data_IF_886587925589
#
_entry.id   IF_886587925589
#
_cell.length_a   1.000
_cell.length_b   1.000
_cell.length_c   1.000
_cell.angle_alpha   90.00
_cell.angle_beta   90.00
_cell.angle_gamma   90.00
#
_symmetry.space_group_name_H-M   'P 1'
#
loop_
_entity.id
_entity.type
_entity.pdbx_description
1 polymer ?
#
# COMPACT_ATOMS: atom_id res chain seq x y z
N UNK A 1 -7.34 33.01 -10.11
CA UNK A 1 -6.37 31.82 -9.60
C UNK A 1 -7.18 31.52 -8.00
N UNK A 2 -7.31 30.99 -7.42
CA UNK A 2 -8.10 30.44 -6.06
C UNK A 2 -7.21 29.77 -5.62
N UNK A 3 -5.99 30.15 -4.48
CA UNK A 3 -5.31 29.82 -4.04
C UNK A 3 -5.91 29.00 -3.18
N UNK A 4 -6.40 28.05 -3.18
CA UNK A 4 -6.74 26.94 -1.71
C UNK A 4 -5.55 27.08 -0.88
N UNK A 5 -5.18 28.04 0.05
CA UNK A 5 -4.08 27.49 0.99
C UNK A 5 -4.30 26.32 1.70
N UNK A 6 -3.15 25.30 1.47
CA UNK A 6 -3.51 24.06 2.07
C UNK A 6 -3.05 24.21 3.64
N UNK A 7 -4.58 24.74 4.22
CA UNK A 7 -4.51 24.90 5.50
C UNK A 7 -5.03 23.49 5.78
N UNK A 8 -3.64 22.77 6.55
CA UNK A 8 -4.00 21.57 7.70
C UNK A 8 -4.73 20.37 7.18
N UNK A 9 -4.45 19.84 5.90
CA UNK A 9 -5.55 18.35 5.71
C UNK A 9 -4.10 17.40 6.73
N UNK A 10 -5.24 17.07 7.62
CA UNK A 10 -4.88 16.38 8.49
C UNK A 10 -4.65 14.71 8.24
N UNK A 11 -4.12 14.20 8.50
CA UNK A 11 -3.72 12.89 7.78
C UNK A 11 -3.72 11.88 9.43
N UNK A 12 -5.17 10.97 9.47
CA UNK A 12 -5.57 9.91 10.09
C UNK A 12 -5.35 8.48 10.29
N UNK A 13 -4.82 7.84 10.63
CA UNK A 13 -5.50 6.11 10.92
C UNK A 13 -6.01 5.27 11.53
N UNK A 14 -7.07 4.60 10.95
CA UNK A 14 -7.81 3.85 11.48
C UNK A 14 -7.60 2.03 11.30
N UNK A 15 -7.69 1.21 12.45
CA UNK A 15 -7.65 -0.40 12.04
C UNK A 15 -8.79 -0.91 13.28
N UNK A 16 -9.65 -1.39 12.17
CA UNK A 16 -10.55 -2.09 13.18
C UNK A 16 -10.44 -3.60 13.11
N UNK A 17 -10.56 -4.06 14.31
CA UNK A 17 -10.21 -5.59 14.44
C UNK A 17 -11.23 -6.35 15.12
N UNK A 18 -11.43 -7.76 13.72
CA UNK A 18 -12.50 -8.54 13.94
C UNK A 18 -12.06 -10.13 14.22
N UNK A 19 -13.51 -10.38 15.13
CA UNK A 19 -12.59 -12.13 15.70
C UNK A 19 -12.22 -12.74 14.60
N UNK A 20 -12.77 -12.59 13.36
CA UNK A 20 -11.63 -13.61 12.52
C UNK A 20 -12.49 -12.80 10.80
N UNK A 21 -12.16 -13.22 9.42
CA UNK A 21 -12.17 -12.63 8.62
C UNK A 21 -13.23 -13.39 8.00
N UNK A 22 -14.54 -12.72 7.51
CA UNK A 22 -15.98 -13.75 6.24
C UNK A 22 -17.25 -13.50 7.47
N UNK A 23 -18.10 -14.09 6.59
CA UNK A 23 -19.53 -13.84 7.29
C UNK A 23 -19.72 -14.07 8.70
N UNK A 24 -20.29 -13.28 9.41
CA UNK A 24 -20.37 -13.34 10.62
C UNK A 24 -19.66 -13.14 11.31
N UNK A 25 -18.43 -12.06 10.89
CA UNK A 25 -17.12 -11.33 11.55
C UNK A 25 -18.07 -10.41 13.11
N UNK A 26 -17.50 -10.60 13.68
CA UNK A 26 -17.97 -8.99 14.53
C UNK A 26 -16.30 -8.08 15.64
N UNK A 27 -16.64 -6.88 14.78
CA UNK A 27 -15.34 -5.79 15.67
C UNK A 27 -15.40 -6.12 17.17
N UNK A 28 -14.10 -6.30 17.83
CA UNK A 28 -13.96 -6.20 19.19
C UNK A 28 -12.94 -5.32 19.49
N UNK A 29 -12.11 -4.94 18.45
CA UNK A 29 -10.77 -3.74 19.07
C UNK A 29 -10.93 -2.45 18.00
N UNK A 30 -10.48 -1.66 18.20
CA UNK A 30 -10.25 -0.53 17.18
C UNK A 30 -8.96 0.16 17.74
N UNK A 31 -7.56 0.75 17.16
CA UNK A 31 -6.52 1.72 17.35
C UNK A 31 -6.88 2.81 16.24
N UNK A 32 -6.92 3.99 16.82
CA UNK A 32 -7.27 5.10 15.89
C UNK A 32 -5.92 5.98 15.74
N UNK A 33 -4.91 6.61 15.14
CA UNK A 33 -4.03 7.15 15.13
C UNK A 33 -4.52 8.69 14.43
N UNK A 34 -4.94 10.03 15.73
CA UNK A 34 -5.08 11.10 14.96
C UNK A 34 -4.04 11.87 15.24
N UNK A 35 -3.03 12.31 14.12
CA UNK A 35 -2.44 13.37 14.60
C UNK A 35 -0.44 12.63 15.71
N UNK A 36 -0.75 11.62 15.56
CA UNK A 36 0.34 10.92 16.08
C UNK A 36 -0.10 10.51 17.96
N UNK A 37 -1.26 11.22 18.32
CA UNK A 37 -1.84 10.55 19.73
C UNK A 37 -2.68 9.44 19.26
N UNK A 38 -2.46 8.36 20.04
CA UNK A 38 -3.30 7.00 19.56
C UNK A 38 -4.33 6.72 20.38
N UNK A 39 -5.69 6.51 20.22
CA UNK A 39 -7.10 6.38 21.27
C UNK A 39 -6.90 4.43 20.53
N UNK A 40 -7.15 3.91 21.18
CA UNK A 40 -7.56 2.51 21.05
C UNK A 40 -8.49 2.01 22.42
N UNK A 41 -9.36 1.04 21.53
CA UNK A 41 -10.63 0.48 22.72
C UNK A 41 -10.86 -0.99 22.32
N UNK A 42 -10.78 -1.87 23.54
CA UNK A 42 -11.44 -3.49 22.95
C UNK A 42 -12.51 -3.71 23.94
N UNK A 43 -13.72 -4.77 23.34
CA UNK A 43 -14.26 -5.14 24.01
C UNK A 43 -13.66 -5.64 25.55
N UNK A 44 -14.50 -5.83 26.44
CA UNK A 44 -14.13 -6.27 28.08
C UNK A 44 -15.14 -7.33 28.11
N UNK A 45 -14.80 -7.83 29.17
CA UNK A 45 -15.43 -8.95 30.12
C UNK A 45 -16.92 -8.22 30.47
N UNK A 46 -16.69 -7.33 30.47
CA UNK A 46 -18.33 -6.46 30.80
C UNK A 46 -19.02 -6.23 29.52
N UNK A 47 -20.22 -6.72 29.60
CA UNK A 47 -21.04 -7.16 28.79
C UNK A 47 -21.30 -5.28 28.71
N UNK A 48 -21.64 -4.55 29.74
CA UNK A 48 -22.31 -3.37 30.01
C UNK A 48 -21.56 -2.38 29.20
N UNK A 49 -20.17 -2.60 28.72
CA UNK A 49 -19.02 -1.40 28.60
C UNK A 49 -19.54 -1.29 26.82
N UNK A 50 -19.89 -0.40 26.26
CA UNK A 50 -19.95 -0.09 25.40
C UNK A 50 -18.04 0.45 24.12
N UNK A 51 -17.59 -0.37 24.02
CA UNK A 51 -16.30 0.41 23.82
C UNK A 51 -16.62 0.67 22.23
N UNK A 52 -17.65 0.62 21.81
CA UNK A 52 -17.79 0.90 19.98
C UNK A 52 -18.47 2.66 20.20
N UNK A 53 -18.64 3.19 21.13
CA UNK A 53 -19.25 4.00 21.30
C UNK A 53 -18.03 5.62 21.04
N UNK A 54 -16.81 4.80 21.78
CA UNK A 54 -15.36 5.82 21.89
C UNK A 54 -15.16 6.11 20.63
N UNK A 55 -15.17 5.23 19.62
CA UNK A 55 -15.12 5.30 18.36
C UNK A 55 -15.76 5.87 17.31
N UNK A 56 -16.94 6.18 17.71
CA UNK A 56 -18.31 6.57 17.11
C UNK A 56 -18.19 8.05 17.51
N UNK A 57 -17.81 8.60 18.61
CA UNK A 57 -17.52 9.89 19.17
C UNK A 57 -16.28 10.68 18.54
N UNK A 58 -15.05 9.63 18.41
CA UNK A 58 -13.75 10.06 18.12
C UNK A 58 -14.19 10.42 16.53
N UNK A 59 -15.08 9.31 15.31
CA UNK A 59 -15.01 9.66 14.30
C UNK A 59 -16.18 10.58 13.88
N UNK A 60 -16.91 11.22 14.61
CA UNK A 60 -18.25 12.73 14.61
C UNK A 60 -16.96 13.38 14.70
N UNK A 61 -16.03 13.41 16.18
CA UNK A 61 -15.29 14.78 16.29
C UNK A 61 -14.21 15.01 15.31
N UNK A 62 -13.84 14.51 13.98
CA UNK A 62 -13.13 14.25 12.99
C UNK A 62 -13.49 15.15 12.14
N UNK A 63 -12.43 16.57 11.73
CA UNK A 63 -12.69 17.25 10.59
C UNK A 63 -13.16 17.26 9.78
N UNK A 64 -14.07 17.45 9.01
CA UNK A 64 -14.71 17.47 7.00
C UNK A 64 -13.21 17.09 6.18
N UNK A 65 -12.33 17.61 5.90
CA UNK A 65 -10.96 17.92 5.48
C UNK A 65 -9.74 17.34 5.81
N UNK A 66 -10.17 15.97 7.08
CA UNK A 66 -8.98 15.71 7.56
C UNK A 66 -9.06 13.97 6.46
N UNK A 67 -8.32 13.58 6.40
CA UNK A 67 -7.99 12.44 5.55
C UNK A 67 -7.83 11.05 6.23
N UNK A 68 -8.79 10.18 6.10
CA UNK A 68 -8.76 8.87 7.51
C UNK A 68 -8.23 7.64 6.16
N UNK A 69 -7.29 7.25 6.61
CA UNK A 69 -6.77 5.71 6.18
C UNK A 69 -7.24 4.44 6.69
N UNK A 70 -8.13 4.00 5.87
CA UNK A 70 -7.79 2.07 6.41
C UNK A 70 -6.85 0.87 5.86
N UNK A 71 -6.99 -0.47 6.07
CA UNK A 71 -6.44 -1.44 5.69
C UNK A 71 -7.50 -1.95 4.27
N UNK A 72 -8.88 -2.06 5.08
CA UNK A 72 -9.57 -2.95 4.28
C UNK A 72 -11.38 -2.47 4.52
N UNK A 73 -11.56 -1.12 4.25
CA UNK A 73 -12.44 -0.34 4.13
C UNK A 73 -13.47 -1.13 3.63
N UNK A 74 -13.89 -1.71 3.09
CA UNK A 74 -14.71 -2.73 2.86
C UNK A 74 -15.41 -3.50 3.75
N UNK A 75 -14.35 -4.33 4.58
CA UNK A 75 -14.47 -5.24 5.25
C UNK A 75 -14.99 -4.46 6.77
N UNK A 76 -14.56 -3.26 6.71
CA UNK A 76 -14.90 -2.75 7.90
C UNK A 76 -15.80 -1.97 8.18
N UNK A 77 -16.00 -0.99 7.23
CA UNK A 77 -17.12 -0.44 6.51
C UNK A 77 -18.60 -1.49 7.30
N UNK A 78 -18.70 -2.19 6.08
CA UNK A 78 -19.94 -3.62 6.61
C UNK A 78 -19.92 -4.27 7.77
N UNK A 79 -18.77 -4.43 8.85
CA UNK A 79 -19.01 -4.92 9.71
C UNK A 79 -19.08 -4.06 11.05
N UNK A 80 -18.87 -2.56 10.20
CA UNK A 80 -18.95 -1.75 11.85
C UNK A 80 -20.32 -0.53 11.67
N UNK A 81 -20.94 -0.82 10.50
CA UNK A 81 -22.25 -0.04 9.92
C UNK A 81 -23.10 -0.10 10.87
N UNK A 82 -23.51 -1.17 10.92
CA UNK A 82 -24.94 -1.67 12.22
C UNK A 82 -24.72 -0.55 13.54
N UNK A 83 -23.22 -0.68 14.03
CA UNK A 83 -22.85 0.06 15.15
C UNK A 83 -22.41 1.39 15.16
N UNK A 84 -22.15 2.40 14.30
CA UNK A 84 -22.28 3.80 14.28
C UNK A 84 -22.66 4.52 13.35
N UNK A 85 -23.12 5.57 14.14
CA UNK A 85 -23.77 6.66 13.51
C UNK A 85 -23.84 7.03 12.08
N UNK A 86 -25.02 7.62 11.55
CA UNK A 86 -24.50 7.52 10.13
C UNK A 86 -23.74 9.00 9.61
N UNK A 87 -23.33 9.47 10.60
CA UNK A 87 -21.81 10.28 10.68
C UNK A 87 -21.02 10.07 10.80
N UNK A 88 -20.42 9.16 11.10
CA UNK A 88 -19.33 7.92 11.19
C UNK A 88 -19.24 7.41 10.84
N UNK A 89 -20.06 6.87 9.90
CA UNK A 89 -20.60 5.68 8.67
C UNK A 89 -19.98 6.30 7.35
N UNK A 90 -20.37 7.88 7.20
CA UNK A 90 -19.67 8.73 6.11
C UNK A 90 -18.25 8.60 6.12
N UNK A 91 -17.60 9.38 7.67
CA UNK A 91 -16.60 9.36 7.28
C UNK A 91 -15.73 7.69 7.09
N UNK A 92 -16.37 6.58 7.70
CA UNK A 92 -15.61 5.56 7.34
C UNK A 92 -15.50 5.43 5.55
N UNK A 93 -16.78 5.53 5.27
CA UNK A 93 -17.42 5.04 3.65
C UNK A 93 -16.32 5.68 2.92
N UNK A 94 -15.82 7.27 3.36
CA UNK A 94 -14.69 7.87 2.58
C UNK A 94 -13.48 7.79 2.71
N UNK A 95 -13.40 6.62 3.38
CA UNK A 95 -11.80 6.15 3.76
C UNK A 95 -10.94 5.91 2.68
N UNK A 96 -9.75 6.41 2.55
CA UNK A 96 -9.03 6.04 1.83
C UNK A 96 -8.00 4.40 2.42
N UNK A 97 -8.35 3.39 1.13
CA UNK A 97 -8.29 1.97 1.81
C UNK A 97 -6.74 1.51 1.18
N UNK A 98 -5.84 1.72 2.21
CA UNK A 98 -4.32 1.77 1.68
C UNK A 98 -4.32 0.66 0.42
N UNK A 99 -4.55 -0.53 1.02
CA UNK A 99 -4.56 -1.79 -0.03
C UNK A 99 -5.04 -1.61 -1.40
N UNK A 100 -6.31 -0.91 -1.38
CA UNK A 100 -6.72 -1.34 -2.82
C UNK A 100 -6.28 0.08 -3.54
N UNK A 101 -5.61 1.08 -2.43
CA UNK A 101 -5.29 2.43 -3.13
C UNK A 101 -3.69 2.30 -3.92
N UNK A 102 -2.72 1.56 -3.54
CA UNK A 102 -1.58 0.97 -3.86
C UNK A 102 -1.72 -0.38 -4.61
N UNK A 103 -2.83 -1.19 -4.79
CA UNK A 103 -3.02 -1.54 -5.81
C UNK A 103 -3.27 -1.31 -7.13
N UNK A 104 -4.48 -0.28 -6.91
CA UNK A 104 -4.77 0.35 -8.10
C UNK A 104 -3.64 1.51 -8.93
N UNK A 105 -2.69 2.13 -8.18
CA UNK A 105 -1.50 2.88 -8.32
C UNK A 105 -0.44 2.12 -8.94
N UNK A 106 -0.06 1.20 -8.07
CA UNK A 106 0.74 0.38 -8.57
C UNK A 106 0.53 -0.71 -9.77
N UNK A 107 -0.47 -1.42 -9.84
CA UNK A 107 -1.14 -2.66 -10.76
C UNK A 107 -0.22 -4.11 -10.18
N UNK A 108 0.68 -4.20 -9.55
CA UNK A 108 1.31 -5.00 -8.61
C UNK A 108 -0.22 -5.58 -8.26
N UNK A 109 -0.22 -6.79 -8.57
CA UNK A 109 -1.18 -7.79 -7.42
C UNK A 109 -0.34 -8.30 -6.75
N UNK A 110 -0.66 -7.98 -5.60
CA UNK A 110 -0.24 -8.21 -4.54
C UNK A 110 -0.04 -9.95 -4.62
N UNK A 111 1.09 -10.54 -4.86
CA UNK A 111 1.17 -12.32 -4.50
C UNK A 111 0.43 -12.05 -2.83
N UNK A 112 0.36 -13.21 -2.96
CA UNK A 112 0.08 -13.99 -1.15
C UNK A 112 0.72 -13.63 -0.04
N UNK A 113 2.07 -13.31 -0.87
CA UNK A 113 3.07 -13.06 0.11
C UNK A 113 3.10 -11.66 0.46
N UNK A 114 2.60 -11.00 -0.09
CA UNK A 114 2.50 -9.01 0.33
C UNK A 114 1.32 -9.34 1.14
N UNK A 115 1.81 -10.12 2.58
CA UNK A 115 0.78 -9.79 3.53
C UNK A 115 1.56 -8.06 4.11
N UNK A 116 0.63 -7.42 4.93
CA UNK A 116 0.98 -5.90 5.78
C UNK A 116 2.06 -5.95 6.35
N UNK A 117 2.88 -6.76 6.97
CA UNK A 117 4.15 -7.21 7.54
C UNK A 117 4.86 -7.00 6.04
N UNK A 118 5.20 -7.44 4.61
CA UNK A 118 6.09 -7.34 3.59
C UNK A 118 6.43 -5.79 3.50
N UNK A 119 5.41 -4.80 3.97
CA UNK A 119 5.49 -4.12 3.58
C UNK A 119 5.61 -2.83 4.57
N UNK A 120 5.21 -2.95 5.71
CA UNK A 120 5.64 -2.41 7.22
C UNK A 120 7.06 -2.78 7.68
N UNK A 121 7.56 -3.86 7.44
CA UNK A 121 8.50 -4.62 7.72
C UNK A 121 8.64 -5.25 9.86
N UNK A 122 7.47 -5.06 10.11
CA UNK A 122 6.85 -5.57 11.10
C UNK A 122 6.18 -6.40 11.37
N UNK A 123 6.42 -7.51 12.23
CA UNK A 123 4.99 -8.61 12.25
C UNK A 123 4.07 -7.90 12.76
N UNK A 124 3.06 -7.75 11.98
CA UNK A 124 1.26 -7.22 12.02
C UNK A 124 0.86 -8.51 12.54
N UNK A 125 0.28 -8.42 13.64
CA UNK A 125 -0.25 -9.39 14.28
C UNK A 125 -2.05 -9.04 14.09
N UNK A 126 -2.38 -10.25 13.81
CA UNK A 126 -3.63 -10.36 12.47
C UNK A 126 -4.82 -10.41 13.60
N UNK A 127 -6.11 -9.87 13.42
CA UNK A 127 -7.29 -9.98 14.23
C UNK A 127 -7.69 -11.25 14.95
N UNK A 128 -7.84 -12.38 14.31
CA UNK A 128 -7.90 -13.73 15.38
C UNK A 128 -6.58 -13.94 16.42
N UNK A 129 -5.14 -13.84 16.40
CA UNK A 129 -4.27 -13.50 17.04
C UNK A 129 -4.45 -12.77 18.45
N UNK A 130 -4.82 -11.38 17.85
CA UNK A 130 -5.31 -10.29 18.62
C UNK A 130 -6.14 -10.85 19.70
N UNK A 131 -7.32 -11.35 19.39
CA UNK A 131 -8.49 -11.97 19.71
C UNK A 131 -7.95 -13.39 20.73
N UNK A 132 -7.21 -14.10 20.49
CA UNK A 132 -6.71 -15.31 21.41
C UNK A 132 -5.95 -14.13 22.76
N UNK A 133 -5.30 -13.13 22.07
CA UNK A 133 -4.60 -12.45 23.38
C UNK A 133 -5.51 -12.28 24.49
N UNK A 134 -6.31 -11.60 24.08
CA UNK A 134 -7.79 -10.11 24.54
C UNK A 134 -8.34 -11.86 25.54
N UNK A 135 -9.07 -12.52 24.94
CA UNK A 135 -9.67 -13.85 25.72
C UNK A 135 -8.76 -14.46 26.99
N UNK A 136 -7.29 -14.72 26.32
CA UNK A 136 -6.49 -14.83 27.77
C UNK A 136 -5.88 -13.50 28.87
N UNK A 137 -6.86 -12.62 28.43
CA UNK A 137 -6.92 -11.70 29.33
C UNK A 137 -5.41 -10.99 29.20
N UNK A 138 -4.53 -10.74 28.27
CA UNK A 138 -3.18 -10.26 27.46
C UNK A 138 -3.60 -9.38 26.89
N UNK A 139 -3.92 -8.21 27.83
CA UNK A 139 -4.61 -6.61 27.51
C UNK A 139 -3.61 -5.82 27.03
N UNK A 140 -2.45 -5.57 27.42
CA UNK A 140 -1.06 -5.35 27.47
C UNK A 140 -0.71 -5.86 26.51
N UNK A 141 -0.47 -7.33 25.87
CA UNK A 141 0.23 -7.23 24.73
C UNK A 141 -1.06 -7.00 23.80
N UNK A 142 -2.47 -7.07 23.70
CA UNK A 142 -2.85 -6.23 22.80
C UNK A 142 -2.59 -5.29 22.60
N UNK A 143 -2.21 -4.13 23.11
CA UNK A 143 -2.34 -2.98 22.67
C UNK A 143 -1.03 -2.53 22.39
N UNK A 144 -0.02 -3.16 23.19
CA UNK A 144 1.21 -3.24 22.33
C UNK A 144 1.65 -3.99 20.71
N UNK A 145 0.67 -4.93 20.11
CA UNK A 145 0.46 -5.37 19.03
C UNK A 145 -0.38 -4.39 18.03
N UNK A 146 -1.33 -3.54 18.90
CA UNK A 146 -2.17 -2.83 17.86
C UNK A 146 -1.27 -1.61 17.72
N UNK A 147 -0.42 -0.70 18.65
CA UNK A 147 0.51 -0.11 18.57
C UNK A 147 1.77 -0.45 16.91
N UNK A 148 1.99 -1.30 17.22
CA UNK A 148 2.84 -2.24 16.14
C UNK A 148 2.15 -2.03 14.72
N UNK A 149 0.87 -2.53 14.24
CA UNK A 149 -0.09 -2.49 13.69
C UNK A 149 -0.37 -1.06 12.96
N UNK A 150 -0.31 0.14 13.96
CA UNK A 150 -0.50 1.91 13.38
C UNK A 150 0.41 1.97 12.51
N UNK A 151 1.53 1.71 13.35
CA UNK A 151 2.68 2.27 13.03
C UNK A 151 3.26 1.81 11.70
N UNK A 152 3.06 0.07 11.28
CA UNK A 152 2.82 -0.76 10.29
C UNK A 152 2.31 0.31 9.26
N UNK A 153 0.84 1.08 9.19
CA UNK A 153 -0.14 1.35 8.31
C UNK A 153 0.48 2.85 8.30
N UNK A 154 1.00 3.75 9.59
CA UNK A 154 1.28 5.04 9.26
C UNK A 154 3.06 4.85 7.68
N UNK A 155 4.12 3.98 8.24
CA UNK A 155 5.15 3.63 7.14
C UNK A 155 3.98 3.28 5.44
N UNK A 156 3.00 2.54 5.91
CA UNK A 156 2.70 2.24 3.95
C UNK A 156 1.62 3.68 3.47
N UNK A 157 1.09 3.76 4.64
CA UNK A 157 0.39 5.61 3.91
C UNK A 157 1.30 6.69 3.37
N UNK A 158 3.12 6.31 4.21
CA UNK A 158 3.91 7.33 3.73
C UNK A 158 4.34 6.98 2.25
N UNK A 159 4.28 5.37 2.32
CA UNK A 159 4.63 4.91 0.80
C UNK A 159 3.60 5.16 -0.43
N UNK A 160 2.33 5.12 0.30
CA UNK A 160 1.45 5.99 -0.81
C UNK A 160 1.49 7.09 -1.05
N UNK A 161 1.32 8.51 -0.32
CA UNK A 161 1.73 9.60 -0.36
C UNK A 161 2.62 9.77 -1.39
N UNK A 162 3.56 8.77 -1.75
CA UNK A 162 5.19 9.37 -2.35
C UNK A 162 4.89 8.95 -3.53
N UNK A 163 4.31 7.81 -3.63
CA UNK A 163 3.67 7.08 -4.93
C UNK A 163 2.36 8.34 -5.68
N UNK A 164 2.00 8.95 -5.52
CA UNK A 164 0.98 9.43 -5.92
C UNK A 164 1.76 10.94 -6.22
N UNK A 165 2.84 11.63 -5.23
CA UNK A 165 3.62 12.38 -5.64
C UNK A 165 4.17 12.21 -6.79
N UNK A 166 5.11 10.98 -6.91
CA UNK A 166 6.09 10.57 -8.38
C UNK A 166 5.16 10.57 -9.28
N UNK A 167 3.70 10.06 -9.09
CA UNK A 167 3.07 9.52 -10.40
C UNK A 167 2.60 10.98 -10.85
N UNK A 168 2.21 12.25 -10.55
CA UNK A 168 1.73 13.23 -10.57
C UNK A 168 2.79 13.91 -11.31
N UNK A 169 4.26 13.37 -10.83
CA UNK A 169 5.51 14.34 -11.77
C UNK A 169 5.55 14.00 -12.92
N UNK A 170 5.64 12.18 -12.99
CA UNK A 170 5.60 11.44 -14.46
C UNK A 170 4.93 11.61 -15.70
N UNK A 171 5.61 11.64 -16.64
CA UNK A 171 4.92 11.64 -17.49
C UNK A 171 4.74 10.25 -18.61
N UNK A 172 4.87 8.90 -17.62
CA UNK A 172 4.99 7.73 -17.49
C UNK A 172 4.13 6.89 -16.77
N UNK A 173 2.76 6.04 -17.17
CA UNK A 173 2.27 5.58 -16.39
C UNK A 173 2.27 4.05 -16.96
N UNK A 174 1.93 3.05 -15.78
CA UNK A 174 2.23 2.06 -15.48
C UNK A 174 0.68 1.37 -15.74
N UNK A 175 0.37 0.72 -16.78
CA UNK A 175 -1.11 -0.23 -16.63
C UNK A 175 -1.19 -1.50 -16.20
N UNK A 176 0.26 -2.32 -16.42
CA UNK A 176 0.19 -3.66 -15.99
C UNK A 176 1.76 -3.91 -16.10
N UNK A 177 1.97 -5.10 -14.93
CA UNK A 177 3.32 -5.52 -14.91
C UNK A 177 2.59 -7.45 -14.70
N UNK A 178 3.35 -7.86 -15.56
CA UNK A 178 3.06 -9.71 -15.73
C UNK A 178 4.38 -10.26 -15.80
N UNK A 179 4.43 -11.22 -14.48
CA UNK A 179 5.30 -12.06 -14.31
C UNK A 179 6.14 -12.67 -15.30
N UNK A 180 5.47 -13.53 -15.96
CA UNK A 180 5.65 -14.58 -17.23
C UNK A 180 4.73 -14.52 -18.46
N UNK A 181 5.66 -13.54 -19.72
CA UNK A 181 6.99 -13.15 -19.35
C UNK A 181 6.99 -12.12 -18.88
N UNK A 182 7.59 -11.75 -18.31
CA UNK A 182 7.97 -10.24 -17.64
C UNK A 182 8.01 -9.37 -18.38
N UNK A 183 6.54 -8.63 -18.07
CA UNK A 183 6.13 -7.75 -18.99
C UNK A 183 5.96 -6.35 -17.70
N UNK A 184 5.77 -5.29 -18.73
CA UNK A 184 5.62 -3.73 -18.61
C UNK A 184 4.49 -2.86 -19.80
N UNK A 185 3.39 -3.01 -19.20
CA UNK A 185 3.04 -2.16 -20.11
C UNK A 185 2.27 -0.78 -19.54
N UNK A 186 2.67 0.45 -20.57
CA UNK A 186 1.96 1.46 -20.00
C UNK A 186 1.66 2.51 -21.36
N UNK A 187 1.24 3.89 -20.87
CA UNK A 187 1.35 5.21 -21.81
C UNK A 187 2.31 6.37 -21.32
N UNK A 188 2.74 7.00 -21.95
CA UNK A 188 3.27 8.14 -21.71
C UNK A 188 2.30 9.43 -22.23
N UNK A 189 2.36 10.57 -22.16
CA UNK A 189 1.83 11.68 -22.45
C UNK A 189 2.72 11.95 -23.77
N UNK A 190 3.72 11.30 -23.72
CA UNK A 190 4.61 12.42 -25.36
C UNK A 190 4.76 10.93 -25.81
N UNK A 191 4.02 10.90 -27.57
CA UNK A 191 4.41 9.80 -28.11
C UNK A 191 5.66 9.86 -28.91
N UNK A 192 6.72 8.85 -28.46
CA UNK A 192 7.90 8.76 -29.31
C UNK A 192 8.24 7.55 -29.53
N UNK A 193 7.52 7.36 -31.24
CA UNK A 193 7.91 5.91 -31.84
C UNK A 193 9.14 5.45 -31.85
N UNK A 194 9.30 4.07 -30.84
CA UNK A 194 10.57 3.06 -30.43
C UNK A 194 10.45 1.94 -30.40
N UNK A 195 11.52 1.11 -30.89
CA UNK A 195 11.31 0.09 -31.01
C UNK A 195 13.12 -0.73 -30.35
N UNK A 196 13.43 -1.36 -29.57
CA UNK A 196 14.81 -1.91 -28.66
C UNK A 196 14.61 -2.99 -28.58
N UNK A 197 15.12 -3.75 -29.25
CA UNK A 197 15.41 -5.16 -29.13
C UNK A 197 17.49 -6.02 -28.67
N UNK A 198 17.50 -5.88 -27.38
CA UNK A 198 18.69 -6.51 -27.10
C UNK A 198 18.70 -7.85 -26.11
N UNK A 199 19.42 -8.94 -26.67
CA UNK A 199 19.38 -9.79 -25.92
C UNK A 199 17.71 -10.24 -26.25
N UNK A 200 17.41 -10.56 -24.80
CA UNK A 200 16.02 -11.27 -24.44
C UNK A 200 14.89 -10.07 -23.99
N UNK A 201 15.27 -8.86 -24.01
CA UNK A 201 14.36 -7.31 -23.42
C UNK A 201 13.95 -6.92 -25.39
N UNK A 202 12.63 -6.12 -24.90
CA UNK A 202 12.23 -5.91 -26.25
C UNK A 202 11.20 -4.64 -25.56
N UNK A 203 11.57 -3.21 -26.03
CA UNK A 203 10.96 -2.68 -25.95
C UNK A 203 9.97 -2.07 -27.20
N UNK A 204 9.32 -1.21 -27.00
CA UNK A 204 8.29 -0.78 -28.26
C UNK A 204 7.21 -0.17 -27.47
N UNK A 205 7.01 1.28 -28.57
CA UNK A 205 6.70 2.69 -27.96
C UNK A 205 5.88 2.77 -29.12
N UNK A 206 4.42 2.95 -29.10
CA UNK A 206 3.98 3.77 -30.49
C UNK A 206 2.73 3.97 -29.84
N UNK A 207 2.26 5.62 -30.45
CA UNK A 207 0.82 6.25 -30.01
C UNK A 207 1.16 6.31 -28.22
N UNK A 208 1.92 7.12 -28.05
CA UNK A 208 1.91 7.18 -26.62
C UNK A 208 1.62 5.82 -25.53
N UNK A 209 1.26 4.67 -26.42
CA UNK A 209 1.61 3.18 -25.64
C UNK A 209 2.82 2.51 -25.39
N UNK A 210 3.41 1.92 -24.44
CA UNK A 210 4.29 1.71 -24.31
C UNK A 210 4.41 -0.18 -24.10
N UNK A 211 5.42 -0.95 -24.43
CA UNK A 211 5.55 -2.77 -24.17
C UNK A 211 6.98 -2.84 -23.66
N UNK A 212 7.45 -3.19 -22.63
CA UNK A 212 8.70 -3.56 -22.25
C UNK A 212 8.15 -4.94 -21.84
N UNK A 213 9.48 -6.21 -22.24
CA UNK A 213 9.15 -7.53 -21.97
C UNK A 213 10.23 -7.95 -21.99
N UNK A 214 10.83 -8.94 -21.00
CA UNK A 214 11.95 -8.85 -20.66
C UNK A 214 12.02 -10.65 -20.14
N UNK A 215 12.91 -11.78 -21.24
CA UNK A 215 12.79 -13.06 -20.43
C UNK A 215 13.29 -13.30 -18.75
N UNK A 216 12.95 -13.26 -17.53
CA UNK A 216 13.08 -13.22 -16.82
C UNK A 216 12.89 -13.96 -16.23
N UNK A 217 14.30 -14.77 -15.01
CA UNK A 217 14.04 -15.66 -14.09
C UNK A 217 13.89 -15.04 -12.82
N UNK A 218 12.17 -14.77 -11.89
CA UNK A 218 12.21 -14.59 -10.47
C UNK A 218 13.05 -15.21 -9.74
N UNK A 219 14.06 -14.27 -9.31
CA UNK A 219 15.07 -14.64 -7.72
C UNK A 219 13.90 -14.66 -6.47
N UNK A 220 14.00 -15.72 -5.66
CA UNK A 220 13.55 -15.39 -4.32
C UNK A 220 14.05 -14.13 -4.43
N UNK A 221 13.21 -13.60 -3.16
CA UNK A 221 13.39 -12.04 -2.68
C UNK A 221 14.51 -12.14 -1.56
N UNK A 222 15.30 -11.40 -2.18
CA UNK A 222 16.39 -10.88 -1.31
C UNK A 222 16.60 -10.62 0.05
N UNK A 223 16.23 -10.90 1.34
CA UNK A 223 16.00 -10.05 2.34
C UNK A 223 17.09 -8.62 2.73
N UNK A 224 17.97 -8.83 1.99
CA UNK A 224 19.81 -7.86 2.45
C UNK A 224 19.05 -6.71 0.78
N UNK A 225 18.92 -6.99 0.40
CA UNK A 225 18.49 -5.94 -1.02
C UNK A 225 17.41 -5.60 -1.04
N UNK A 226 16.54 -5.99 -0.23
CA UNK A 226 14.51 -6.40 -0.21
C UNK A 226 13.91 -6.18 -1.40
N UNK A 227 14.80 -6.89 -2.63
CA UNK A 227 14.33 -6.67 -4.18
C UNK A 227 13.89 -7.96 -4.56
N UNK A 228 13.04 -7.92 -5.64
CA UNK A 228 12.51 -8.99 -6.48
C UNK A 228 13.80 -8.58 -7.62
N UNK A 229 14.65 -9.86 -7.47
CA UNK A 229 15.68 -9.59 -8.40
C UNK A 229 15.30 -10.22 -9.93
N UNK A 230 15.42 -9.97 -10.63
CA UNK A 230 15.13 -10.53 -12.08
C UNK A 230 16.54 -10.66 -12.77
N UNK A 231 17.10 -12.08 -13.53
CA UNK A 231 17.84 -12.38 -13.63
C UNK A 231 17.55 -12.47 -15.47
N UNK A 232 18.68 -11.60 -16.14
CA UNK A 232 18.66 -11.68 -17.88
C UNK A 232 20.26 -11.78 -18.19
N UNK A 233 20.16 -11.45 -19.70
CA UNK A 233 21.26 -11.64 -20.42
C UNK A 233 21.46 -10.47 -20.90
N UNK A 234 20.73 -9.39 -20.26
CA UNK A 234 21.41 -7.75 -20.80
C UNK A 234 22.52 -7.71 -20.19
N UNK A 235 23.56 -6.89 -20.42
CA UNK A 235 23.93 -6.06 -19.74
C UNK A 235 23.23 -4.75 -19.82
N UNK A 236 22.50 -4.72 -18.55
CA UNK A 236 21.68 -3.48 -18.57
C UNK A 236 22.50 -2.59 -17.24
N UNK A 237 23.29 -1.61 -17.35
CA UNK A 237 23.45 -0.06 -16.28
C UNK A 237 22.11 0.13 -15.73
N UNK A 238 21.79 -0.42 -14.84
CA UNK A 238 21.05 0.25 -13.25
C UNK A 238 21.63 1.75 -13.04
N UNK A 239 21.26 2.14 -12.94
CA UNK A 239 21.79 3.61 -11.41
C UNK A 239 21.47 3.21 -10.27
N UNK A 240 21.11 2.13 -10.03
CA UNK A 240 21.34 1.29 -9.06
C UNK A 240 21.81 0.16 -8.53
N UNK A 241 22.91 0.41 -7.87
CA UNK A 241 24.04 -0.67 -7.57
C UNK A 241 23.23 -2.10 -8.17
N UNK A 242 23.76 -2.76 -9.25
CA UNK A 242 23.66 -4.18 -9.48
C UNK A 242 24.74 -5.15 -9.88
N UNK A 243 24.96 -6.07 -9.63
CA UNK A 243 25.66 -7.11 -10.64
C UNK A 243 25.63 -7.16 -12.05
N UNK A 244 26.27 -7.07 -13.17
CA UNK A 244 25.58 -7.24 -14.56
C UNK A 244 24.83 -8.38 -14.86
N UNK A 245 24.09 -8.32 -15.72
CA UNK A 245 23.09 -9.69 -15.99
C UNK A 245 21.98 -9.64 -14.84
N UNK A 246 21.82 -8.68 -14.12
CA UNK A 246 20.38 -8.48 -13.09
C UNK A 246 19.70 -7.32 -12.89
N UNK A 247 18.85 -7.04 -13.31
CA UNK A 247 17.84 -5.95 -13.11
C UNK A 247 17.23 -6.06 -11.90
N UNK A 248 17.36 -5.45 -10.89
CA UNK A 248 17.00 -5.33 -9.72
C UNK A 248 15.77 -4.24 -9.38
N UNK A 249 14.64 -5.20 -9.00
CA UNK A 249 13.38 -4.40 -9.04
C UNK A 249 13.12 -4.10 -7.55
N UNK A 250 14.06 -2.72 -6.59
CA UNK A 250 13.66 -3.18 -5.41
C UNK A 250 12.37 -3.54 -4.32
N UNK A 251 11.18 -4.32 -3.42
CA UNK A 251 10.51 -4.20 -2.75
C UNK A 251 11.08 -3.32 -1.62
N UNK A 252 11.30 -2.37 -1.72
CA UNK A 252 11.68 -1.44 -0.12
C UNK A 252 11.04 -0.07 -0.57
N UNK A 253 11.29 0.66 0.65
CA UNK A 253 10.41 2.18 0.88
C UNK A 253 10.64 2.97 -0.31
N UNK A 254 11.72 3.02 -1.59
CA UNK A 254 11.64 4.41 -1.97
C UNK A 254 12.09 3.58 -3.61
N UNK A 255 12.00 1.84 -3.88
CA UNK A 255 12.82 1.89 -5.06
C UNK A 255 12.00 0.75 -6.17
N UNK A 256 10.55 0.58 -6.19
CA UNK A 256 10.25 -0.40 -6.85
C UNK A 256 9.62 0.20 -8.02
N UNK A 257 8.39 0.99 -8.15
CA UNK A 257 8.20 2.61 -8.92
C UNK A 257 9.03 3.05 -9.38
N UNK A 258 9.69 3.98 -9.46
CA UNK A 258 11.00 4.67 -9.12
C UNK A 258 11.68 4.34 -10.27
N UNK A 259 12.46 3.00 -9.98
CA UNK A 259 13.45 2.12 -10.64
C UNK A 259 12.76 1.90 -11.76
N UNK A 260 11.48 1.14 -12.09
CA UNK A 260 11.01 1.18 -13.80
C UNK A 260 10.27 2.40 -14.34
N UNK A 261 10.12 3.62 -13.95
CA UNK A 261 9.80 4.98 -13.94
C UNK A 261 11.21 5.64 -14.61
N UNK A 262 12.25 5.35 -14.17
CA UNK A 262 13.72 5.38 -14.80
C UNK A 262 14.28 4.82 -15.73
N UNK A 263 13.90 3.37 -15.06
CA UNK A 263 14.38 2.58 -16.98
C UNK A 263 13.54 2.64 -17.78
N UNK A 264 12.41 2.98 -17.64
CA UNK A 264 11.62 3.08 -18.86
C UNK A 264 11.89 4.37 -19.52
N UNK A 265 12.32 5.57 -18.58
CA UNK A 265 13.09 6.81 -19.18
C UNK A 265 14.20 6.86 -19.85
N UNK A 266 14.83 5.86 -19.10
CA UNK A 266 16.01 5.35 -19.98
C UNK A 266 16.08 4.98 -21.16
N UNK A 267 15.34 3.89 -21.47
CA UNK A 267 15.43 2.89 -22.70
C UNK A 267 14.50 4.13 -23.72
N UNK A 268 13.48 5.11 -22.84
CA UNK A 268 13.18 6.11 -24.35
C UNK A 268 14.11 6.82 -24.85
N UNK A 269 15.18 7.39 -23.90
CA UNK A 269 16.16 7.99 -24.30
C UNK A 269 17.47 7.28 -24.59
N UNK A 270 17.56 6.28 -25.06
CA UNK A 270 18.28 5.20 -25.73
C UNK A 270 18.95 5.73 -27.01
N UNK A 271 20.06 6.25 -27.23
CA UNK A 271 20.54 6.57 -28.55
C UNK A 271 21.31 5.00 -29.35
N UNK A 272 20.57 4.88 -30.23
CA UNK A 272 21.11 3.59 -31.12
C UNK A 272 22.54 3.52 -31.30
#
# INVERSE_FOLDING_TARGET
MIYYSKEDTMVNYLQLYCSHYGPGARPFAFILSQNGTLFFDFERKDATYDWIASLDRLLRDMPENDVLYTFNSGFEQKTAAPLLSKESLSKLSNSVDLYKEIKARTRIVPFKSYSMESLSHEKVILGPDLHLLLKEGRENEVQEAMKRNIKAMEQIGAVYERLVEEQSASDIWIDAISPSPFTITGHTNDSLSRYIQRGDALYEEKNGFFRFELQATWLPYDQNTKALVVETDVPIQSMVNSPPGYLIFALGKEVFYSTILEFIHYLRHLSD
#
